data_IF_366216084734
#
_entry.id   IF_366216084734
#
_cell.length_a   1.000
_cell.length_b   1.000
_cell.length_c   1.000
_cell.angle_alpha   90.00
_cell.angle_beta   90.00
_cell.angle_gamma   90.00
#
_symmetry.space_group_name_H-M   'P 1'
#
loop_
_entity.id
_entity.type
_entity.pdbx_description
1 polymer ?
#
# COMPACT_ATOMS: atom_id res chain seq x y z
N UNK A 1 -5.73 -15.80 -10.74
CA UNK A 1 -7.03 -14.60 -10.10
C UNK A 1 -7.92 -14.62 -10.59
N UNK A 2 -9.59 -14.58 -10.05
CA UNK A 2 -10.40 -14.87 -11.17
C UNK A 2 -11.60 -13.64 -10.49
N UNK A 3 -12.53 -13.42 -10.91
CA UNK A 3 -13.74 -12.09 -11.21
C UNK A 3 -14.27 -11.71 -9.55
N UNK A 4 -14.11 -10.71 -9.60
CA UNK A 4 -14.29 -10.39 -7.98
C UNK A 4 -15.88 -10.34 -7.64
N UNK A 5 -15.86 -10.93 -7.03
CA UNK A 5 -17.00 -11.75 -5.59
C UNK A 5 -18.12 -10.67 -5.44
N UNK A 6 -19.23 -10.55 -5.66
CA UNK A 6 -20.78 -9.90 -5.27
C UNK A 6 -20.20 -9.81 -3.39
N UNK A 7 -20.17 -8.30 -3.14
CA UNK A 7 -20.10 -8.17 -1.41
C UNK A 7 -18.49 -8.01 -1.32
N UNK A 8 -17.54 -8.04 -2.16
CA UNK A 8 -16.50 -8.12 -2.28
C UNK A 8 -16.05 -6.47 -1.33
N UNK A 9 -16.82 -5.39 -1.27
CA UNK A 9 -17.02 -3.88 -1.10
C UNK A 9 -16.42 -3.84 0.05
N UNK A 10 -17.23 -4.61 1.29
CA UNK A 10 -16.62 -5.15 2.46
C UNK A 10 -15.46 -5.04 2.61
N UNK A 11 -14.85 -6.08 2.15
CA UNK A 11 -13.51 -6.62 2.25
C UNK A 11 -12.59 -5.13 1.96
N UNK A 12 -13.12 -4.97 0.73
CA UNK A 12 -12.23 -3.46 0.33
C UNK A 12 -11.85 -2.43 1.51
N UNK A 13 -13.48 -2.10 1.86
CA UNK A 13 -13.58 -1.09 2.78
C UNK A 13 -13.05 -1.29 4.03
N UNK A 14 -13.15 -2.28 4.77
CA UNK A 14 -12.50 -2.92 5.93
C UNK A 14 -10.68 -2.89 6.11
N UNK A 15 -10.09 -3.31 4.70
CA UNK A 15 -8.59 -3.29 3.94
C UNK A 15 -8.10 -1.67 4.22
N UNK A 16 -9.13 -0.85 4.01
CA UNK A 16 -8.85 0.87 3.98
C UNK A 16 -8.86 0.86 5.25
N UNK A 17 -9.94 0.63 6.18
CA UNK A 17 -9.57 0.87 7.69
C UNK A 17 -8.29 0.37 8.38
N UNK A 18 -7.82 -1.05 8.01
CA UNK A 18 -6.66 -1.12 8.55
C UNK A 18 -5.55 -1.38 8.03
N UNK A 19 -5.56 -0.53 6.97
CA UNK A 19 -4.43 0.15 6.12
C UNK A 19 -3.91 1.69 7.16
N UNK A 20 -5.12 2.64 7.33
CA UNK A 20 -4.99 3.51 8.31
C UNK A 20 -4.52 3.39 9.74
N UNK A 21 -5.04 2.41 9.87
CA UNK A 21 -4.64 2.21 11.47
C UNK A 21 -3.15 1.55 11.13
N UNK A 22 -2.31 0.65 10.79
CA UNK A 22 -1.73 0.13 10.74
C UNK A 22 -0.29 0.98 10.14
N UNK A 23 -0.90 2.32 9.49
CA UNK A 23 0.09 3.33 9.35
C UNK A 23 0.11 4.33 10.49
N UNK A 24 -0.59 5.07 11.14
CA UNK A 24 -0.69 5.41 12.53
C UNK A 24 -0.30 4.71 13.63
N UNK A 25 -0.22 3.40 13.70
CA UNK A 25 0.60 2.39 14.45
C UNK A 25 1.64 2.36 14.48
N UNK A 26 2.34 2.34 13.78
CA UNK A 26 3.28 1.82 12.96
C UNK A 26 4.45 3.50 13.14
N UNK A 27 3.81 4.30 12.78
CA UNK A 27 4.63 5.75 12.93
C UNK A 27 4.25 6.32 14.45
N UNK A 28 3.02 5.88 14.91
CA UNK A 28 3.39 6.02 16.81
C UNK A 28 4.38 5.29 17.50
N UNK A 29 4.41 4.03 17.24
CA UNK A 29 5.58 3.26 17.49
C UNK A 29 7.21 3.88 17.48
N UNK A 30 7.29 4.02 15.85
CA UNK A 30 8.39 4.73 14.96
C UNK A 30 9.04 6.05 16.54
N UNK A 31 7.86 7.14 16.03
CA UNK A 31 7.96 8.14 17.00
C UNK A 31 8.90 7.86 18.63
N UNK A 32 7.86 6.76 19.43
CA UNK A 32 8.17 6.17 20.52
C UNK A 32 9.85 5.69 20.80
N UNK A 33 10.30 4.58 19.57
CA UNK A 33 11.10 4.29 19.84
C UNK A 33 12.70 5.12 19.19
N UNK A 34 12.43 6.03 18.69
CA UNK A 34 13.19 6.57 17.94
C UNK A 34 13.50 8.29 18.25
N UNK A 35 12.46 8.97 18.69
CA UNK A 35 12.13 10.22 18.88
C UNK A 35 12.70 10.99 17.64
N UNK A 36 12.74 10.47 16.42
CA UNK A 36 12.68 10.98 14.63
C UNK A 36 11.38 11.56 14.50
N UNK A 37 11.43 11.93 13.66
CA UNK A 37 10.86 12.90 13.30
C UNK A 37 10.48 12.32 11.72
N UNK A 38 8.99 11.88 11.31
CA UNK A 38 9.27 11.19 9.97
C UNK A 38 9.39 11.85 8.59
N UNK A 39 10.00 11.72 7.27
CA UNK A 39 10.21 12.74 6.22
C UNK A 39 8.47 12.49 5.57
N UNK A 40 8.16 13.64 5.23
CA UNK A 40 7.08 14.13 4.55
C UNK A 40 7.38 13.46 3.03
N UNK A 41 6.34 13.23 2.60
CA UNK A 41 5.87 12.72 1.49
C UNK A 41 6.07 13.98 0.40
N UNK A 42 6.99 14.13 -0.64
CA UNK A 42 7.13 15.21 -0.91
C UNK A 42 6.38 15.02 -2.54
N UNK A 43 5.43 14.41 -3.31
CA UNK A 43 4.57 14.08 -3.70
C UNK A 43 2.89 14.34 -3.26
N UNK A 44 3.18 14.77 -2.00
CA UNK A 44 1.69 14.37 -1.20
C UNK A 44 1.31 16.15 -1.39
N UNK A 45 2.05 16.99 -1.84
CA UNK A 45 1.72 18.59 -2.09
C UNK A 45 2.29 18.70 -3.17
N UNK A 46 1.39 19.59 -3.97
CA UNK A 46 1.03 20.49 -5.03
C UNK A 46 0.90 21.19 -5.07
N UNK A 47 1.63 22.50 -5.29
CA UNK A 47 1.15 23.80 -5.22
C UNK A 47 0.87 24.63 -6.47
N UNK A 48 0.72 23.66 -7.80
CA UNK A 48 0.48 24.36 -8.86
C UNK A 48 -0.85 24.59 -9.16
N UNK A 49 -0.99 25.38 -10.29
CA UNK A 49 -2.44 25.43 -10.68
C UNK A 49 -3.51 24.25 -10.56
N UNK A 50 -4.91 24.44 -10.10
CA UNK A 50 -6.14 23.60 -9.81
C UNK A 50 -5.77 22.84 -11.01
N UNK A 51 -6.14 22.54 -11.95
CA UNK A 51 -5.84 21.74 -13.46
C UNK A 51 -5.14 20.79 -13.12
N UNK A 52 -3.21 20.83 -12.77
CA UNK A 52 -2.07 20.58 -12.51
C UNK A 52 -2.26 19.62 -11.46
N UNK A 53 -2.74 20.28 -10.38
CA UNK A 53 -3.28 19.26 -8.93
C UNK A 53 -4.64 17.78 -9.95
N UNK A 54 -5.02 17.98 -10.28
CA UNK A 54 -6.07 17.14 -10.86
C UNK A 54 -5.89 16.03 -11.58
N UNK A 55 -4.54 16.94 -12.94
CA UNK A 55 -3.90 16.10 -13.70
C UNK A 55 -3.25 14.69 -12.59
N UNK A 56 -2.12 15.37 -11.89
CA UNK A 56 -1.68 14.64 -10.96
C UNK A 56 -2.45 13.83 -9.94
N UNK A 57 -3.62 13.94 -9.86
CA UNK A 57 -4.21 13.01 -8.86
C UNK A 57 -4.82 11.52 -10.01
N UNK A 58 -5.33 11.54 -11.41
CA UNK A 58 -5.25 10.98 -12.17
C UNK A 58 -4.14 10.40 -12.46
N UNK A 59 -2.60 11.13 -12.38
CA UNK A 59 -1.42 10.14 -12.74
C UNK A 59 -1.09 9.22 -11.73
N UNK A 60 -1.61 9.59 -10.50
CA UNK A 60 -1.36 9.11 -8.98
C UNK A 60 -2.22 7.71 -9.11
N UNK A 61 -3.34 7.74 -9.59
CA UNK A 61 -4.32 6.54 -9.85
C UNK A 61 -3.76 5.38 -10.57
N UNK A 62 -3.67 6.20 -12.05
CA UNK A 62 -2.65 5.00 -12.71
C UNK A 62 -1.20 4.44 -11.79
N UNK A 63 -0.56 5.15 -11.70
CA UNK A 63 0.50 4.59 -10.88
C UNK A 63 0.55 3.92 -9.87
N UNK A 64 -0.33 3.91 -9.56
CA UNK A 64 -0.67 3.01 -8.26
C UNK A 64 -1.30 1.52 -8.57
N UNK A 65 -1.69 1.42 -9.67
CA UNK A 65 -2.35 -0.10 -10.80
C UNK A 65 -0.85 -0.51 -10.54
N UNK A 66 -0.09 0.19 -11.08
CA UNK A 66 1.24 -0.21 -11.47
C UNK A 66 2.49 -0.78 -10.03
N UNK A 67 1.57 -0.12 -9.45
CA UNK A 67 2.68 -0.28 -7.56
C UNK A 67 1.81 -1.73 -7.24
N UNK A 68 0.66 -2.10 -7.44
CA UNK A 68 0.46 -3.23 -7.30
C UNK A 68 0.62 -4.57 -8.28
N UNK A 69 0.79 -4.26 -9.78
CA UNK A 69 1.03 -5.18 -10.38
C UNK A 69 2.57 -5.40 -9.61
N UNK A 70 3.58 -4.63 -9.36
CA UNK A 70 4.76 -4.93 -9.22
C UNK A 70 4.83 -5.54 -8.16
N UNK A 71 3.94 -5.13 -6.96
CA UNK A 71 3.88 -6.16 -5.70
C UNK A 71 3.17 -7.42 -5.72
N UNK A 72 1.95 -7.64 -6.56
CA UNK A 72 2.03 -8.98 -7.31
C UNK A 72 2.40 -9.86 -8.11
N UNK A 73 3.45 -9.69 -8.77
CA UNK A 73 4.21 -9.82 -9.64
C UNK A 73 5.70 -11.14 -8.60
N UNK A 74 5.69 -10.42 -7.50
CA UNK A 74 6.84 -10.75 -6.38
C UNK A 74 5.69 -11.73 -5.17
N UNK A 75 4.76 -11.22 -5.18
CA UNK A 75 3.92 -11.91 -4.13
C UNK A 75 3.43 -13.42 -5.06
N UNK A 76 2.54 -13.78 -6.26
CA UNK A 76 2.16 -14.46 -6.36
C UNK A 76 3.20 -15.38 -7.15
N UNK A 77 4.12 -15.37 -7.39
CA UNK A 77 5.03 -16.86 -8.13
C UNK A 77 5.64 -17.13 -6.74
N UNK A 78 6.27 -16.37 -5.66
CA UNK A 78 6.76 -16.43 -4.28
C UNK A 78 6.03 -17.31 -3.58
N UNK A 79 4.38 -16.76 -3.74
CA UNK A 79 3.46 -17.84 -2.90
C UNK A 79 3.37 -18.89 -3.70
N UNK A 80 3.19 -19.51 -5.23
CA UNK A 80 3.06 -20.63 -5.60
C UNK A 80 4.38 -21.27 -5.32
N UNK A 81 5.76 -21.07 -5.57
CA UNK A 81 6.66 -21.18 -5.02
C UNK A 81 6.73 -22.34 -4.20
N UNK A 82 6.51 -21.58 -2.58
CA UNK A 82 6.16 -21.76 -1.15
C UNK A 82 5.37 -22.74 -0.91
N UNK A 83 3.93 -23.05 -1.39
CA UNK A 83 2.98 -23.85 -1.47
C UNK A 83 3.05 -25.21 -1.53
N UNK A 84 4.06 -25.27 -2.59
CA UNK A 84 4.24 -26.79 -2.64
C UNK A 84 5.27 -27.36 -1.35
N UNK A 85 6.11 -26.23 -0.18
CA UNK A 85 6.80 -27.14 0.47
C UNK A 85 6.22 -26.98 1.98
N UNK A 86 5.37 -25.86 1.96
CA UNK A 86 4.07 -25.68 3.25
C UNK A 86 2.87 -25.17 3.15
N UNK A 87 1.94 -24.83 3.64
CA UNK A 87 0.86 -24.74 4.35
C UNK A 87 0.71 -23.50 3.38
N UNK A 88 -0.56 -23.10 2.55
CA UNK A 88 -0.56 -22.35 1.87
C UNK A 88 -1.23 -20.81 2.80
N UNK A 89 -1.31 -21.84 4.22
CA UNK A 89 -1.46 -20.12 4.61
C UNK A 89 -0.04 -19.33 5.31
N UNK A 90 1.01 -20.44 5.54
CA UNK A 90 2.52 -19.50 5.85
C UNK A 90 3.13 -19.28 4.38
N UNK A 91 2.50 -20.04 2.97
CA UNK A 91 3.40 -19.21 2.15
C UNK A 91 2.80 -17.83 1.54
N UNK A 92 1.47 -17.34 1.42
CA UNK A 92 0.87 -16.51 1.75
C UNK A 92 1.49 -15.40 2.48
N UNK A 93 2.15 -15.90 4.07
CA UNK A 93 2.06 -14.58 4.69
C UNK A 93 3.55 -14.07 4.03
N UNK A 94 4.48 -15.48 4.09
CA UNK A 94 6.06 -15.26 3.87
C UNK A 94 5.83 -14.32 2.35
N UNK A 95 4.82 -14.89 1.30
CA UNK A 95 5.06 -14.19 0.01
C UNK A 95 4.54 -12.81 0.25
N UNK A 96 3.88 -12.57 0.77
CA UNK A 96 3.26 -11.15 1.53
C UNK A 96 3.95 -10.44 2.14
N UNK A 97 5.01 -11.02 3.13
CA UNK A 97 6.13 -9.96 3.75
C UNK A 97 7.35 -9.78 3.16
N UNK A 98 7.24 -10.40 2.20
CA UNK A 98 8.71 -10.52 1.22
C UNK A 98 7.85 -8.89 0.08
N UNK A 99 7.10 -9.44 -0.29
CA UNK A 99 6.62 -8.56 -1.20
C UNK A 99 6.78 -6.88 -0.97
N UNK A 100 5.34 -6.97 0.80
CA UNK A 100 5.58 -5.86 1.57
C UNK A 100 6.66 -4.88 1.54
N UNK A 101 8.13 -6.03 2.02
CA UNK A 101 9.84 -5.67 2.34
C UNK A 101 9.48 -4.53 0.71
N UNK A 102 10.06 -5.51 -0.05
CA UNK A 102 10.01 -5.08 -1.87
C UNK A 102 9.47 -3.37 -2.08
N UNK A 103 7.75 -3.28 -1.82
CA UNK A 103 7.05 -2.24 -1.98
C UNK A 103 7.57 -1.27 -0.87
N UNK A 104 8.27 -1.57 0.25
CA UNK A 104 8.80 -0.36 1.01
C UNK A 104 10.29 0.33 0.68
N UNK A 105 10.82 -1.10 0.13
CA UNK A 105 12.06 -0.28 -0.55
C UNK A 105 12.13 0.55 -1.94
N UNK A 106 11.08 0.47 -2.32
CA UNK A 106 10.93 1.08 -3.86
C UNK A 106 10.63 2.73 -3.64
N UNK A 107 10.36 3.12 -2.22
CA UNK A 107 10.38 4.62 -1.66
C UNK A 107 11.37 5.47 -1.02
N UNK A 108 12.44 4.42 -0.94
CA UNK A 108 13.52 4.87 -0.42
C UNK A 108 14.77 5.70 -0.44
N UNK A 109 13.72 6.26 -1.95
CA UNK A 109 14.25 7.33 -2.23
C UNK A 109 13.52 9.06 -1.86
N UNK A 110 12.29 8.93 -1.66
CA UNK A 110 10.69 9.53 -1.26
C UNK A 110 11.34 9.77 0.09
N UNK A 111 11.76 8.77 0.71
CA UNK A 111 12.04 9.14 2.86
C UNK A 111 13.44 8.96 2.51
N UNK A 112 14.02 9.61 1.77
CA UNK A 112 15.37 10.05 1.94
C UNK A 112 16.70 8.51 2.65
N UNK A 113 16.27 7.38 2.10
CA UNK A 113 16.82 6.37 2.77
C UNK A 113 16.32 5.65 4.67
N UNK A 114 15.23 6.34 4.96
CA UNK A 114 14.38 6.14 6.51
C UNK A 114 13.91 4.52 6.91
N UNK A 115 15.09 3.69 6.23
CA UNK A 115 14.43 2.27 6.32
C UNK A 115 13.53 1.66 7.46
N UNK A 116 13.13 2.30 8.25
CA UNK A 116 12.45 1.95 9.60
C UNK A 116 10.40 2.66 8.51
N UNK A 117 10.52 4.36 7.80
CA UNK A 117 9.84 4.16 7.16
C UNK A 117 9.50 3.87 6.34
N UNK A 118 10.57 3.17 5.48
CA UNK A 118 9.85 2.51 4.03
C UNK A 118 9.62 1.15 4.50
N UNK A 119 10.23 0.56 5.50
CA UNK A 119 10.14 -1.12 5.53
C UNK A 119 8.68 -1.24 6.51
N UNK A 120 8.81 -0.71 7.63
CA UNK A 120 7.97 -0.73 9.04
C UNK A 120 6.65 0.11 8.37
N UNK A 121 6.42 1.55 8.55
CA UNK A 121 5.43 2.16 8.48
C UNK A 121 4.65 1.58 6.52
N UNK A 122 5.43 2.06 5.80
CA UNK A 122 4.98 2.12 4.37
C UNK A 122 4.74 0.57 4.01
N UNK A 123 5.82 -0.59 4.07
CA UNK A 123 5.50 -1.71 3.61
C UNK A 123 4.94 -2.36 4.53
N UNK A 124 4.21 -2.36 5.78
CA UNK A 124 3.48 -3.04 6.26
C UNK A 124 2.02 -2.56 6.38
N UNK A 125 1.93 -1.24 6.10
CA UNK A 125 0.67 -0.88 5.70
C UNK A 125 0.01 -0.99 4.13
N UNK A 126 1.00 -2.06 3.33
CA UNK A 126 0.49 -2.53 2.28
C UNK A 126 0.13 -4.01 2.52
N UNK A 127 0.46 -4.29 3.66
CA UNK A 127 -0.34 -6.18 4.15
C UNK A 127 -1.70 -6.15 3.64
N UNK A 128 -2.48 -4.99 4.22
CA UNK A 128 -4.22 -4.91 3.99
C UNK A 128 -4.70 -5.43 2.28
N UNK A 129 -4.04 -4.67 1.86
CA UNK A 129 -4.30 -4.60 0.58
C UNK A 129 -3.99 -6.06 -0.42
N UNK A 130 -2.92 -6.92 0.34
CA UNK A 130 -2.65 -7.97 0.09
C UNK A 130 -3.81 -8.66 0.61
N UNK A 131 -4.03 -8.68 1.52
CA UNK A 131 -5.47 -9.47 1.98
C UNK A 131 -6.65 -9.41 1.39
N UNK A 132 -6.36 -8.07 0.78
CA UNK A 132 -7.60 -7.71 -0.50
C UNK A 132 -8.16 -8.77 -1.21
N UNK A 133 -6.78 -8.33 -2.11
CA UNK A 133 -6.91 -9.73 -3.14
C UNK A 133 -6.53 -10.74 -2.87
N UNK A 134 -6.55 -11.55 -1.81
CA UNK A 134 -6.50 -13.35 -1.76
C UNK A 134 -8.37 -13.10 -1.18
N UNK A 135 -8.81 -12.29 -0.58
CA UNK A 135 -10.38 -12.47 -0.15
C UNK A 135 -11.64 -11.96 -1.33
N UNK A 136 -10.79 -11.00 -2.22
CA UNK A 136 -11.97 -10.82 -3.32
C UNK A 136 -12.15 -11.89 -4.34
N UNK A 137 -10.65 -12.73 -4.33
CA UNK A 137 -9.84 -13.24 -5.60
C UNK A 137 -9.69 -12.68 -6.71
N UNK A 138 -9.22 -11.55 -6.29
CA UNK A 138 -9.08 -10.64 -7.58
C UNK A 138 -7.94 -9.48 -6.75
N UNK A 139 -6.97 -9.24 -8.14
CA UNK A 139 -6.18 -7.50 -8.07
C UNK A 139 -6.99 -6.51 -7.42
N UNK A 140 -8.08 -6.30 -8.11
CA UNK A 140 -8.47 -5.16 -7.96
C UNK A 140 -9.25 -4.39 -6.73
N UNK A 141 -9.66 -5.35 -5.73
CA UNK A 141 -10.00 -5.55 -4.74
C UNK A 141 -9.04 -4.52 -3.90
N UNK A 142 -7.92 -5.05 -4.18
CA UNK A 142 -6.41 -4.32 -3.81
C UNK A 142 -6.41 -3.04 -4.34
N UNK A 143 -6.18 -3.09 -5.69
CA UNK A 143 -6.08 -1.77 -6.10
C UNK A 143 -7.22 -0.35 -6.00
N UNK A 144 -8.58 -0.90 -5.39
CA UNK A 144 -9.56 -0.52 -5.50
C UNK A 144 -8.85 0.31 -4.11
N UNK A 145 -8.84 -0.59 -3.38
CA UNK A 145 -8.28 -0.21 -1.89
C UNK A 145 -7.24 0.72 -1.63
N UNK A 146 -6.30 0.82 -2.39
CA UNK A 146 -5.07 1.56 -1.97
C UNK A 146 -4.91 2.78 -3.36
N UNK A 147 -6.16 2.99 -3.96
CA UNK A 147 -6.45 3.81 -5.17
C UNK A 147 -7.42 5.22 -3.73
N UNK A 148 -8.16 4.66 -3.08
CA UNK A 148 -9.19 5.64 -2.52
C UNK A 148 -8.38 5.48 -1.35
N UNK A 149 -7.37 4.92 -0.46
CA UNK A 149 -7.12 4.92 0.38
C UNK A 149 -5.85 6.29 0.36
N UNK A 150 -4.70 6.16 -0.92
CA UNK A 150 -4.24 7.17 -0.95
C UNK A 150 -4.84 8.62 -1.52
N UNK A 151 -5.79 8.75 -2.20
CA UNK A 151 -6.92 9.83 -2.43
C UNK A 151 -7.29 10.60 -1.49
N UNK A 152 -7.87 9.79 -0.47
CA UNK A 152 -7.97 10.61 0.71
C UNK A 152 -7.28 11.30 1.46
N UNK A 153 -5.90 10.81 1.52
CA UNK A 153 -4.97 11.49 1.96
C UNK A 153 -4.26 12.40 1.60
N UNK A 154 -4.45 12.47 -0.10
CA UNK A 154 -3.38 13.11 -0.83
C UNK A 154 -4.35 14.58 -1.23
N UNK A 155 -6.29 14.50 -1.66
CA UNK A 155 -6.87 15.52 -1.93
C UNK A 155 -6.63 16.21 -0.44
N UNK A 156 -6.87 16.16 1.13
CA UNK A 156 -7.09 17.25 1.82
C UNK A 156 -5.12 18.07 1.54
N UNK A 157 -4.72 16.99 1.47
CA UNK A 157 -3.22 17.85 1.44
C UNK A 157 -3.04 18.54 0.31
N UNK A 158 -3.52 18.68 -0.42
CA UNK A 158 -2.97 19.17 -2.17
C UNK A 158 -4.45 20.14 -2.47
N UNK A 159 -5.70 20.34 -1.42
CA UNK A 159 -6.68 21.52 -1.71
C UNK A 159 -7.19 21.77 -0.68
N UNK A 160 -6.54 21.32 0.63
CA UNK A 160 -7.06 22.42 1.61
C UNK A 160 -6.09 22.77 2.61
N UNK A 161 -4.86 22.29 2.18
CA UNK A 161 -3.82 22.47 3.28
C UNK A 161 -2.76 23.92 1.97
#
# INVERSE_FOLDING_TARGET
MGKMEKGSWKIIFWSIILTFITSFATMALGNLLFHTGFVENSNAVHTGPILARIQHLVLLSISLIGEELITASVAFPLYHLLAEKMSSKQAWIIAGLISAILFGLMHLKIYHGNLYQCIVVIGLTRLPFNYAWRKTNSLWGGIIGHIIYDLVIFIPAMFIV
#
